data_IF_664551272216
#
_entry.id   IF_664551272216
#
_cell.length_a   1.000
_cell.length_b   1.000
_cell.length_c   1.000
_cell.angle_alpha   90.00
_cell.angle_beta   90.00
_cell.angle_gamma   90.00
#
_symmetry.space_group_name_H-M   'P 1'
#
loop_
_entity.id
_entity.type
_entity.pdbx_description
1 polymer ?
#
# COMPACT_ATOMS: atom_id res chain seq x y z
N UNK A 1 14.24 -16.18 8.91
CA UNK A 1 14.39 -14.51 8.63
C UNK A 1 15.35 -13.82 7.70
N UNK A 2 17.02 -14.38 8.08
CA UNK A 2 17.62 -14.03 7.06
C UNK A 2 17.78 -14.24 5.78
N UNK A 3 17.29 -15.34 5.11
CA UNK A 3 16.70 -15.89 3.74
C UNK A 3 15.90 -15.11 3.26
N UNK A 4 14.69 -14.46 4.23
CA UNK A 4 13.87 -14.07 3.72
C UNK A 4 13.92 -12.43 2.96
N UNK A 5 14.87 -11.88 3.91
CA UNK A 5 15.27 -10.49 3.60
C UNK A 5 16.38 -10.51 2.74
N UNK A 6 16.90 -11.67 2.41
CA UNK A 6 17.94 -11.33 1.28
C UNK A 6 17.42 -11.57 0.13
N UNK A 7 16.31 -12.86 0.01
CA UNK A 7 15.47 -12.61 -1.07
C UNK A 7 14.14 -11.50 -1.30
N UNK A 8 14.18 -10.84 -0.40
CA UNK A 8 12.84 -9.77 -0.55
C UNK A 8 14.23 -8.94 -1.08
N UNK A 9 15.69 -8.63 -0.92
CA UNK A 9 16.40 -7.74 -1.32
C UNK A 9 16.46 -8.01 -3.42
N UNK A 10 16.37 -9.73 -3.54
CA UNK A 10 16.74 -9.96 -4.62
C UNK A 10 15.21 -9.56 -5.56
N UNK A 11 14.26 -9.63 -5.10
CA UNK A 11 12.91 -9.05 -5.48
C UNK A 11 12.65 -8.00 -5.88
N UNK A 12 13.75 -7.02 -5.34
CA UNK A 12 13.75 -5.79 -5.51
C UNK A 12 14.40 -5.08 -6.38
N UNK A 13 15.55 -6.07 -6.57
CA UNK A 13 16.32 -5.85 -7.88
C UNK A 13 16.27 -6.08 -9.05
N UNK A 14 14.89 -7.18 -9.06
CA UNK A 14 14.21 -7.68 -9.77
C UNK A 14 13.05 -7.28 -10.26
N UNK A 15 12.61 -6.03 -9.82
CA UNK A 15 11.44 -5.61 -9.54
C UNK A 15 10.20 -6.41 -9.60
N UNK A 16 10.23 -7.39 -9.15
CA UNK A 16 9.38 -7.99 -8.40
C UNK A 16 8.63 -7.79 -7.14
N UNK A 17 7.79 -6.49 -7.07
CA UNK A 17 7.87 -5.87 -5.59
C UNK A 17 6.30 -7.16 -5.27
N UNK A 18 5.76 -7.99 -5.80
CA UNK A 18 4.36 -8.70 -5.35
C UNK A 18 5.16 -9.47 -4.00
N UNK A 19 6.26 -9.90 -5.06
CA UNK A 19 7.42 -11.14 -4.26
C UNK A 19 7.77 -10.66 -3.30
N UNK A 20 8.60 -9.34 -3.32
CA UNK A 20 9.02 -8.77 -2.10
C UNK A 20 8.41 -8.57 -1.10
N UNK A 21 6.93 -8.08 -1.28
CA UNK A 21 6.01 -8.34 0.08
C UNK A 21 5.76 -9.33 0.95
N UNK A 22 5.84 -10.59 -0.18
CA UNK A 22 5.31 -11.90 0.33
C UNK A 22 6.24 -11.93 1.41
N UNK A 23 7.97 -12.19 1.22
CA UNK A 23 9.03 -12.43 1.46
C UNK A 23 8.74 -11.13 2.97
N UNK A 24 8.87 -10.42 3.02
CA UNK A 24 8.61 -9.67 4.12
C UNK A 24 6.99 -9.81 4.51
N UNK A 25 6.39 -10.11 4.21
CA UNK A 25 5.10 -10.69 5.04
C UNK A 25 5.76 -11.64 6.18
N UNK A 26 6.55 -12.69 5.04
CA UNK A 26 6.88 -14.34 6.35
C UNK A 26 7.52 -13.75 7.63
N UNK A 27 8.51 -12.09 7.13
CA UNK A 27 9.49 -11.67 8.27
C UNK A 27 8.62 -11.66 9.45
N UNK A 28 7.63 -9.84 8.61
CA UNK A 28 6.68 -9.89 10.01
C UNK A 28 5.94 -10.14 10.89
N UNK A 29 5.54 -12.27 9.94
CA UNK A 29 4.44 -12.92 10.94
C UNK A 29 5.53 -13.64 11.74
N UNK A 30 7.29 -13.87 11.94
CA UNK A 30 7.76 -14.05 12.72
C UNK A 30 8.16 -13.03 13.45
N UNK A 31 8.48 -11.96 13.63
CA UNK A 31 9.20 -10.69 14.43
C UNK A 31 7.97 -9.92 14.66
N UNK A 32 6.90 -9.58 13.80
CA UNK A 32 6.18 -8.64 14.32
C UNK A 32 6.51 -7.15 14.01
N UNK A 33 6.11 -6.48 15.23
CA UNK A 33 7.18 -4.76 15.26
C UNK A 33 8.58 -4.60 15.87
N UNK A 34 8.73 -5.93 15.99
CA UNK A 34 10.57 -6.17 16.16
C UNK A 34 11.79 -5.95 15.11
N UNK A 35 11.07 -5.88 13.82
CA UNK A 35 12.10 -6.04 12.93
C UNK A 35 12.71 -4.25 13.44
N UNK A 36 13.92 -4.28 12.57
CA UNK A 36 15.13 -3.27 12.86
C UNK A 36 15.16 -2.15 11.76
N UNK A 37 15.17 -1.45 12.41
CA UNK A 37 14.79 0.09 10.90
C UNK A 37 15.34 0.28 9.30
N UNK A 38 16.20 -1.28 8.91
CA UNK A 38 17.01 -0.84 8.04
C UNK A 38 15.56 -2.11 7.03
N UNK A 39 14.84 -3.68 8.05
CA UNK A 39 14.13 -4.44 7.60
C UNK A 39 12.67 -3.02 7.39
N UNK A 40 12.51 -2.43 8.40
CA UNK A 40 11.21 -0.87 8.31
C UNK A 40 11.81 -0.67 6.92
N UNK A 41 12.59 -0.25 6.81
CA UNK A 41 12.73 0.53 5.42
C UNK A 41 12.42 -0.04 4.37
N UNK A 42 13.10 -1.46 4.07
CA UNK A 42 12.74 -2.39 3.34
C UNK A 42 10.94 -2.57 2.69
N UNK A 43 10.45 -2.59 4.40
CA UNK A 43 8.89 -2.81 3.82
C UNK A 43 8.36 -1.51 3.47
N UNK A 44 9.00 -0.12 3.61
CA UNK A 44 8.32 1.23 3.00
C UNK A 44 8.65 1.07 1.59
N UNK A 45 9.61 0.59 1.13
CA UNK A 45 10.53 0.48 -0.59
C UNK A 45 9.30 -0.50 -0.94
N UNK A 46 9.11 -1.76 -0.17
CA UNK A 46 8.42 -2.56 -0.83
C UNK A 46 6.90 -2.26 -1.02
N UNK A 47 6.11 -1.77 -0.28
CA UNK A 47 4.76 -1.54 -0.35
C UNK A 47 4.77 -0.33 -1.19
N UNK A 48 5.72 0.83 -0.97
CA UNK A 48 5.51 1.90 -1.84
C UNK A 48 5.61 2.19 -3.64
N UNK A 49 6.50 0.65 -3.75
CA UNK A 49 6.64 0.13 -5.24
C UNK A 49 5.38 -0.52 -5.68
N UNK A 50 4.84 -1.11 -4.57
CA UNK A 50 3.77 -2.36 -5.23
C UNK A 50 2.59 -1.11 -5.96
N UNK A 51 2.36 0.04 -4.95
CA UNK A 51 1.18 0.75 -5.38
C UNK A 51 1.46 2.09 -6.86
N UNK A 52 2.94 2.59 -6.37
CA UNK A 52 3.11 3.13 -7.27
C UNK A 52 2.88 3.28 -8.93
N UNK A 53 3.49 2.29 -9.51
CA UNK A 53 2.45 2.15 -11.16
C UNK A 53 1.14 2.10 -10.88
N UNK A 54 0.44 1.50 -10.60
CA UNK A 54 -0.75 1.49 -10.02
C UNK A 54 -1.23 2.98 -10.23
N UNK A 55 -0.71 3.87 -9.37
CA UNK A 55 -0.90 4.89 -8.97
C UNK A 55 -0.71 6.12 -10.62
N UNK A 56 0.23 5.90 -10.56
CA UNK A 56 0.97 6.43 -11.69
C UNK A 56 -0.21 6.22 -13.03
N UNK A 57 -0.41 5.17 -13.41
CA UNK A 57 -1.23 4.70 -14.05
C UNK A 57 -2.57 5.16 -14.08
N UNK A 58 -3.12 5.43 -12.88
CA UNK A 58 -4.28 6.03 -12.82
C UNK A 58 -4.58 7.56 -13.13
N UNK A 59 -3.43 8.24 -12.63
CA UNK A 59 -2.36 9.79 -13.16
C UNK A 59 -2.58 9.39 -14.47
N UNK A 60 -2.63 8.43 -15.34
CA UNK A 60 -2.18 8.94 -16.77
C UNK A 60 -3.34 8.65 -17.18
N UNK A 61 -4.28 7.82 -17.14
CA UNK A 61 -5.85 7.74 -17.96
C UNK A 61 -6.31 8.88 -17.26
N UNK A 62 -6.26 9.46 -16.27
CA UNK A 62 -7.21 10.74 -15.99
C UNK A 62 -6.68 11.94 -16.72
N UNK A 63 -5.46 12.00 -17.23
CA UNK A 63 -4.93 13.22 -17.96
C UNK A 63 -5.50 12.82 -19.70
N UNK A 64 -5.40 10.92 -19.57
CA UNK A 64 -5.93 11.30 -21.12
C UNK A 64 -7.82 11.39 -21.39
N UNK A 65 -8.43 11.07 -20.06
CA UNK A 65 -9.72 11.36 -20.14
C UNK A 65 -9.68 12.91 -20.22
N UNK A 66 -8.96 13.88 -19.80
CA UNK A 66 -9.26 15.21 -19.93
C UNK A 66 -9.28 15.84 -21.39
N UNK A 67 -8.46 14.96 -22.08
CA UNK A 67 -8.21 15.17 -23.49
C UNK A 67 -9.01 14.65 -24.81
N UNK A 68 -10.36 16.26 -25.28
CA UNK A 68 -11.21 16.09 -25.98
C UNK A 68 -11.41 15.14 -27.25
N UNK A 69 -9.97 15.54 -27.90
CA UNK A 69 -9.47 14.05 -28.99
C UNK A 69 -10.14 12.97 -28.56
N UNK A 70 -10.44 12.15 -27.50
CA UNK A 70 -10.28 11.32 -26.88
C UNK A 70 -11.79 10.62 -26.50
N UNK A 71 -12.86 11.70 -26.69
CA UNK A 71 -13.59 11.88 -25.87
C UNK A 71 -14.85 10.74 -25.89
N UNK A 72 -14.43 10.02 -27.37
CA UNK A 72 -15.71 9.20 -27.77
C UNK A 72 -15.47 7.95 -27.50
N UNK A 73 -14.12 7.49 -26.45
CA UNK A 73 -13.62 6.46 -25.54
C UNK A 73 -13.78 6.47 -24.15
N UNK A 74 -14.82 7.45 -23.52
CA UNK A 74 -14.53 8.00 -22.01
C UNK A 74 -14.98 6.97 -21.44
N UNK A 75 -16.09 6.19 -22.16
CA UNK A 75 -16.78 5.00 -21.46
C UNK A 75 -15.96 3.71 -20.99
N UNK A 76 -14.89 3.56 -22.23
CA UNK A 76 -13.99 2.57 -21.95
C UNK A 76 -12.85 3.03 -21.60
N UNK A 77 -12.41 4.36 -21.09
CA UNK A 77 -11.52 4.79 -20.14
C UNK A 77 -11.84 4.78 -18.82
N UNK A 78 -12.94 4.99 -18.75
CA UNK A 78 -13.92 4.93 -17.19
C UNK A 78 -14.24 3.39 -16.44
N UNK A 79 -14.27 2.56 -17.09
CA UNK A 79 -14.27 1.43 -16.83
C UNK A 79 -12.76 0.69 -16.67
N UNK A 80 -11.62 0.79 -17.60
CA UNK A 80 -10.39 0.75 -17.33
C UNK A 80 -9.75 1.31 -15.83
N UNK A 81 -10.01 2.33 -15.80
CA UNK A 81 -9.20 3.30 -14.15
C UNK A 81 -10.72 2.77 -13.58
N UNK A 82 -11.62 2.51 -13.53
CA UNK A 82 -12.28 2.08 -12.26
C UNK A 82 -11.84 0.60 -12.04
N UNK A 83 -11.15 -0.02 -12.51
CA UNK A 83 -10.32 -1.68 -12.59
C UNK A 83 -9.67 -1.17 -11.49
N UNK A 84 -8.23 -0.39 -12.57
CA UNK A 84 -7.26 -0.11 -11.53
C UNK A 84 -7.47 0.71 -10.47
N UNK A 85 -8.20 1.90 -10.01
CA UNK A 85 -8.57 1.87 -9.20
C UNK A 85 -8.94 1.06 -8.12
N UNK A 86 -9.82 0.01 -8.48
CA UNK A 86 -10.40 -1.20 -7.40
C UNK A 86 -9.13 -1.95 -6.83
N UNK A 87 -8.07 -2.90 -7.84
CA UNK A 87 -7.05 -3.18 -7.79
C UNK A 87 -6.01 -2.04 -6.46
N UNK A 88 -6.09 -1.02 -6.91
CA UNK A 88 -5.07 -0.17 -6.26
C UNK A 88 -5.52 0.30 -4.59
N UNK A 89 -6.80 -0.18 -4.39
CA UNK A 89 -7.79 0.16 -3.23
C UNK A 89 -7.78 -1.34 -2.73
N UNK A 90 -7.50 -2.57 -2.93
CA UNK A 90 -7.24 -3.96 -2.60
C UNK A 90 -5.70 -4.44 -2.15
N UNK A 91 -4.95 -3.56 -2.83
CA UNK A 91 -3.85 -3.60 -2.37
C UNK A 91 -3.01 -2.48 -1.15
N UNK A 92 -3.72 -1.90 -1.23
CA UNK A 92 -3.20 -0.87 0.09
C UNK A 92 -4.74 -1.46 1.29
N UNK A 93 -5.56 -2.03 0.97
CA UNK A 93 -6.44 -2.74 1.90
C UNK A 93 -5.32 -3.48 2.36
N UNK A 94 -4.89 -4.65 1.47
CA UNK A 94 -3.91 -5.72 2.25
C UNK A 94 -3.21 -5.29 2.89
N UNK A 95 -2.11 -3.97 2.64
CA UNK A 95 -0.74 -4.00 3.26
C UNK A 95 -1.66 -3.17 4.65
N UNK A 96 -2.15 -2.36 4.77
CA UNK A 96 -2.80 -1.90 6.22
C UNK A 96 -3.40 -3.23 6.72
N UNK A 97 -4.19 -4.20 6.43
CA UNK A 97 -4.41 -5.28 7.26
C UNK A 97 -3.23 -6.40 7.52
N UNK A 98 -2.51 -6.45 6.89
CA UNK A 98 -1.42 -6.92 7.19
C UNK A 98 -0.32 -5.95 8.43
N UNK A 99 -0.30 -5.11 8.11
CA UNK A 99 0.65 -4.27 9.46
C UNK A 99 -0.67 -4.24 10.87
N UNK A 100 -1.39 -4.21 10.47
CA UNK A 100 -2.81 -4.53 11.26
C UNK A 100 -2.37 -5.51 12.15
N UNK A 101 -2.75 -6.73 11.41
CA UNK A 101 -2.56 -7.99 11.97
C UNK A 101 -1.19 -8.32 12.45
N UNK A 102 0.20 -8.21 11.07
CA UNK A 102 1.16 -9.10 11.88
C UNK A 102 2.01 -8.07 12.74
N UNK A 103 1.51 -7.11 12.99
CA UNK A 103 2.09 -5.79 13.54
C UNK A 103 1.93 -5.27 15.15
N UNK A 104 0.74 -4.54 14.20
CA UNK A 104 0.08 -3.60 15.59
C UNK A 104 -1.00 -4.69 16.84
N UNK A 105 -2.01 -6.03 15.88
CA UNK A 105 -2.44 -6.99 16.97
C UNK A 105 -1.42 -8.39 17.01
N UNK A 106 -0.36 -8.11 17.05
CA UNK A 106 0.19 -9.53 16.77
C UNK A 106 0.35 -10.31 18.06
N UNK A 107 0.35 -9.55 19.21
CA UNK A 107 0.71 -9.91 20.80
C UNK A 107 1.97 -9.63 20.95
N UNK A 108 3.09 -9.16 20.19
CA UNK A 108 4.10 -9.45 19.81
C UNK A 108 4.61 -7.52 20.48
N UNK A 109 5.17 -7.56 21.88
CA UNK A 109 5.54 -6.36 22.13
C UNK A 109 5.93 -5.34 21.12
N UNK A 110 5.70 -4.61 20.73
CA UNK A 110 6.14 -2.88 20.08
C UNK A 110 6.83 -1.52 20.51
N UNK A 111 8.27 -1.41 20.08
CA UNK A 111 8.67 -0.08 20.42
C UNK A 111 7.85 1.02 20.40
N UNK A 112 7.57 2.11 20.74
CA UNK A 112 7.13 3.02 20.78
C UNK A 112 7.75 4.42 18.94
N UNK A 113 8.78 3.85 18.99
CA UNK A 113 9.50 3.91 17.70
C UNK A 113 8.77 3.64 16.57
N UNK A 114 8.78 2.55 16.37
CA UNK A 114 8.19 1.23 15.56
C UNK A 114 6.79 1.33 15.18
N UNK A 115 5.90 1.77 16.54
CA UNK A 115 4.41 1.47 16.31
C UNK A 115 4.17 3.06 15.70
N UNK A 116 5.08 4.19 16.24
CA UNK A 116 4.70 5.46 15.26
C UNK A 116 4.96 5.33 14.12
N UNK A 117 6.08 4.56 13.79
CA UNK A 117 6.08 4.20 11.84
C UNK A 117 5.09 3.16 11.34
N UNK A 118 4.75 2.67 11.81
CA UNK A 118 4.17 1.52 11.62
C UNK A 118 2.38 2.04 11.28
N UNK A 119 2.05 3.05 12.35
CA UNK A 119 0.31 3.36 12.36
C UNK A 119 0.57 4.19 11.09
N UNK A 120 1.96 5.51 11.18
CA UNK A 120 1.72 6.43 9.96
C UNK A 120 1.93 5.88 8.89
N UNK A 121 2.33 4.90 8.22
CA UNK A 121 2.32 4.03 7.56
C UNK A 121 0.47 3.66 7.26
N UNK A 122 0.04 3.03 8.13
CA UNK A 122 -1.68 2.94 7.75
C UNK A 122 -2.21 4.08 7.54
N UNK A 123 -1.95 4.84 7.81
CA UNK A 123 -2.78 6.15 7.91
C UNK A 123 -2.37 6.82 6.31
N UNK A 124 -1.22 6.93 5.88
CA UNK A 124 -0.80 6.67 4.72
C UNK A 124 -1.69 5.97 3.46
N UNK A 125 -1.48 4.47 3.51
CA UNK A 125 -2.12 4.32 2.91
C UNK A 125 -3.59 4.07 2.54
N UNK A 126 -4.61 4.66 3.81
CA UNK A 126 -5.79 5.10 3.70
C UNK A 126 -5.81 6.32 2.87
N UNK A 127 -4.99 7.08 3.06
CA UNK A 127 -4.90 8.30 2.34
C UNK A 127 -4.93 8.09 0.62
N UNK A 128 -4.04 6.86 0.48
CA UNK A 128 -4.17 6.69 -1.13
C UNK A 128 -5.52 5.96 -1.19
N UNK A 129 -5.64 5.13 -0.43
CA UNK A 129 -7.26 4.64 -1.25
C UNK A 129 -8.54 5.97 -1.07
N UNK A 130 -8.36 6.98 -0.38
CA UNK A 130 -9.45 8.13 -0.39
C UNK A 130 -9.05 8.49 -1.96
N UNK A 131 -7.67 8.68 -2.18
CA UNK A 131 -7.51 10.06 -3.45
C UNK A 131 -7.99 8.97 -4.53
N UNK A 132 -8.81 7.65 -4.60
CA UNK A 132 -9.02 7.44 -5.72
C UNK A 132 -10.93 6.75 -5.54
N UNK A 133 -11.66 7.16 -4.00
CA UNK A 133 -12.60 7.17 -3.21
C UNK A 133 -13.55 7.80 -3.30
N UNK A 134 -14.82 7.46 -4.07
CA UNK A 134 -15.88 8.00 -4.12
C UNK A 134 -16.93 8.09 -2.91
N UNK A 135 -17.63 9.55 -2.97
CA UNK A 135 -19.23 9.81 -2.15
C UNK A 135 -18.63 9.05 -0.49
N UNK A 136 -20.03 8.27 -0.02
CA UNK A 136 -20.04 7.55 0.79
C UNK A 136 -18.89 7.15 1.39
N UNK A 137 -17.92 5.76 0.22
CA UNK A 137 -16.95 5.44 0.77
C UNK A 137 -15.47 6.41 1.40
N UNK A 138 -15.60 7.47 0.33
CA UNK A 138 -14.81 8.19 0.62
C UNK A 138 -14.37 9.50 1.74
N UNK A 139 -15.94 9.26 2.75
CA UNK A 139 -16.30 9.90 3.81
C UNK A 139 -15.56 8.73 4.87
N UNK A 140 -15.70 7.61 4.66
CA UNK A 140 -15.39 6.56 5.42
C UNK A 140 -14.38 5.91 5.27
N UNK A 141 -13.33 6.34 3.97
CA UNK A 141 -11.79 6.65 4.54
C UNK A 141 -11.17 7.22 4.89
N UNK A 142 -11.69 8.38 4.62
CA UNK A 142 -10.91 9.61 5.17
C UNK A 142 -11.06 9.68 6.69
N UNK A 143 -12.16 9.23 7.06
CA UNK A 143 -12.50 8.79 8.80
C UNK A 143 -11.41 7.79 9.47
N UNK A 144 -11.13 6.91 8.79
CA UNK A 144 -10.38 5.82 9.12
C UNK A 144 -8.78 6.43 9.25
N UNK A 145 -8.57 7.09 7.98
CA UNK A 145 -7.39 7.52 8.22
C UNK A 145 -7.00 8.59 8.91
N UNK A 146 -7.44 9.32 9.61
CA UNK A 146 -7.73 10.39 10.56
C UNK A 146 -7.32 9.76 11.76
N UNK A 147 -8.30 8.37 12.18
CA UNK A 147 -8.73 7.52 13.71
C UNK A 147 -6.82 7.05 13.41
N UNK A 148 -6.39 6.65 12.16
CA UNK A 148 -4.84 6.10 12.38
C UNK A 148 -3.68 7.39 12.59
N UNK A 149 -3.94 8.35 11.92
CA UNK A 149 -3.08 9.55 12.92
C UNK A 149 -3.20 9.85 13.99
N UNK A 150 -4.47 9.31 14.77
CA UNK A 150 -4.69 9.59 16.04
C UNK A 150 -3.87 8.22 17.06
#
# INVERSE_FOLDING_TARGET
VEEKIFLARVAEQAERFEDMVEFLEAVLTEKGGTVNPDERNLLSVAFKNLISSKRAACRTISAIEQNPKYAKFNAALLSYKTQIETQLAADCQKIIDMINIRVLNSGIAVADEAKAFFVKMVGDYYRYIAENAKDDKLEEVKNAAKAAYE
#
